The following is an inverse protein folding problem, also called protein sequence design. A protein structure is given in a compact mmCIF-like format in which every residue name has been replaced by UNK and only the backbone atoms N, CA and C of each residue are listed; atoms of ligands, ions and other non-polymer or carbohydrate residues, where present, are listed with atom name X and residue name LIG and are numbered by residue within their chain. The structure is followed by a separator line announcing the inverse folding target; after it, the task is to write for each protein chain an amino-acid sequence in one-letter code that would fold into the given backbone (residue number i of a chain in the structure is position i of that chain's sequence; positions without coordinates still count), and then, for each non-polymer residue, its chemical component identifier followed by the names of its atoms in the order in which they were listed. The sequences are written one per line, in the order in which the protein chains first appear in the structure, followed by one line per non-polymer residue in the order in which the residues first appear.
data_IF_340320504512
#
_entry.id   IF_340320504512
#
_cell.length_a   1.000
_cell.length_b   1.000
_cell.length_c   1.000
_cell.angle_alpha   90.00
_cell.angle_beta   90.00
_cell.angle_gamma   90.00
#
_symmetry.space_group_name_H-M   'P 1'
#
loop_
_entity.id
_entity.type
_entity.pdbx_description
1 polymer ?
#
# COMPACT_ATOMS: atom_id res chain seq x y z
N UNK A 1 27.76 4.60 17.42
CA UNK A 1 27.32 5.69 18.33
C UNK A 1 27.02 5.27 19.53
N UNK A 2 27.77 6.15 20.74
CA UNK A 2 27.98 5.47 22.29
C UNK A 2 26.42 6.05 22.75
N UNK A 3 25.94 5.40 23.42
CA UNK A 3 24.91 6.07 24.09
C UNK A 3 25.48 5.92 25.67
N UNK A 4 25.23 6.93 26.14
CA UNK A 4 26.13 7.73 27.23
C UNK A 4 25.03 7.01 28.69
N UNK A 5 25.36 6.15 29.01
CA UNK A 5 24.15 5.48 30.68
C UNK A 5 24.46 6.81 31.46
N UNK A 6 23.62 7.45 31.65
CA UNK A 6 23.40 8.52 33.03
C UNK A 6 23.29 7.51 33.89
N UNK A 7 24.09 7.61 35.08
CA UNK A 7 24.14 6.69 36.30
C UNK A 7 23.91 7.73 37.13
N UNK A 8 22.37 7.66 37.23
CA UNK A 8 21.30 8.29 38.41
C UNK A 8 22.22 7.55 40.00
N UNK A 9 23.20 8.63 40.99
CA UNK A 9 23.14 8.09 42.15
C UNK A 9 21.89 8.28 43.06
N UNK A 10 22.64 6.36 43.22
CA UNK A 10 21.07 6.16 44.47
C UNK A 10 22.07 6.61 45.47
N UNK A 11 21.58 7.79 46.46
CA UNK A 11 21.69 8.35 47.32
C UNK A 11 21.51 7.62 48.51
N UNK A 12 22.71 6.29 48.61
CA UNK A 12 22.58 5.68 49.93
C UNK A 12 22.28 6.52 51.37
N UNK A 13 21.61 7.08 51.80
CA UNK A 13 21.67 7.80 52.94
C UNK A 13 22.06 6.19 53.66
N UNK A 14 23.29 6.69 54.29
CA UNK A 14 23.80 6.10 55.14
C UNK A 14 22.74 6.64 56.70
N UNK A 15 21.94 5.91 57.06
CA UNK A 15 21.12 5.70 58.67
C UNK A 15 22.29 5.64 59.54
N UNK A 16 23.08 7.14 60.10
CA UNK A 16 24.05 6.25 61.27
C UNK A 16 22.85 6.37 62.48
N UNK A 17 23.35 5.12 62.92
CA UNK A 17 21.98 4.94 64.11
C UNK A 17 23.51 5.12 65.07
N UNK A 18 23.66 6.27 65.26
CA UNK A 18 23.70 6.73 67.00
C UNK A 18 22.83 6.60 67.82
N UNK A 19 23.41 4.88 68.60
CA UNK A 19 23.01 4.32 69.75
C UNK A 19 23.47 5.64 70.76
N UNK A 20 22.92 6.68 70.52
CA UNK A 20 23.31 7.37 72.38
C UNK A 20 22.12 6.77 73.11
N UNK A 21 22.60 5.37 73.52
CA UNK A 21 22.20 4.91 74.98
C UNK A 21 22.50 6.22 75.65
N UNK A 22 21.30 7.33 76.19
CA UNK A 22 21.64 8.14 76.90
C UNK A 22 21.43 7.04 78.15
N UNK A 23 22.06 7.52 78.40
CA UNK A 23 22.22 6.76 80.42
C UNK A 23 21.97 8.47 81.19
N UNK A 24 20.76 8.68 80.91
CA UNK A 24 20.27 10.13 81.96
C UNK A 24 20.63 9.93 83.32
N UNK A 25 21.77 10.48 83.78
CA UNK A 25 22.23 10.39 85.22
C UNK A 25 21.43 11.63 85.11
N UNK A 26 20.23 11.52 86.09
CA UNK A 26 19.87 12.57 87.17
C UNK A 26 20.54 12.51 88.42
N UNK A 27 21.24 13.81 88.07
CA UNK A 27 22.05 14.10 89.28
C UNK A 27 21.00 14.78 90.42
N UNK A 28 20.41 13.87 91.15
CA UNK A 28 19.47 14.56 92.04
C UNK A 28 19.70 15.23 93.53
N UNK A 29 21.36 15.40 93.83
CA UNK A 29 21.91 15.81 94.67
C UNK A 29 21.93 17.41 94.10
N UNK A 30 22.63 17.35 93.06
CA UNK A 30 23.12 19.28 92.17
C UNK A 30 21.89 20.02 92.27
N UNK A 31 20.39 19.29 91.66
CA UNK A 31 18.64 19.78 91.53
C UNK A 31 19.08 20.82 93.21
N UNK A 32 18.58 19.58 93.97
CA UNK A 32 18.53 20.19 95.47
C UNK A 32 19.32 21.00 95.82
N UNK A 33 20.13 21.23 95.63
CA UNK A 33 21.52 22.28 96.21
C UNK A 33 21.24 23.44 95.17
N UNK A 34 20.45 23.32 94.45
CA UNK A 34 19.92 24.61 93.43
C UNK A 34 18.93 25.21 93.27
N UNK A 35 17.89 24.37 94.21
CA UNK A 35 16.80 24.76 94.60
C UNK A 35 17.06 25.55 96.24
N UNK A 36 17.79 24.84 97.21
CA UNK A 36 18.23 25.54 98.01
C UNK A 36 19.09 26.82 98.03
N UNK A 37 19.96 26.92 96.99
CA UNK A 37 20.33 28.37 96.50
C UNK A 37 19.22 29.41 95.98
N UNK A 38 18.14 28.85 95.88
CA UNK A 38 17.42 30.35 95.22
C UNK A 38 15.60 30.52 96.21
N UNK A 39 16.24 29.93 97.41
CA UNK A 39 15.85 30.35 98.84
C UNK A 39 14.38 29.17 99.36
N UNK A 40 14.71 28.15 98.60
CA UNK A 40 13.72 27.07 98.88
C UNK A 40 14.16 26.20 100.26
N UNK A 41 13.34 25.31 100.92
CA UNK A 41 14.12 24.93 102.24
C UNK A 41 13.88 24.15 101.61
N UNK A 42 15.16 23.38 102.61
CA UNK A 42 15.40 21.51 102.80
C UNK A 42 14.43 20.65 101.99
N UNK A 43 13.51 20.95 103.17
CA UNK A 43 11.97 19.70 102.69
C UNK A 43 11.44 20.30 101.70
N UNK A 44 11.22 21.51 101.10
CA UNK A 44 10.28 21.41 99.61
C UNK A 44 11.27 21.21 98.29
N UNK A 45 12.72 21.44 98.54
CA UNK A 45 13.50 21.30 97.67
C UNK A 45 13.99 19.52 97.52
N UNK A 46 13.86 18.49 98.62
CA UNK A 46 13.55 17.21 98.00
C UNK A 46 12.03 16.44 97.86
N UNK A 47 11.09 17.64 97.95
CA UNK A 47 9.50 16.73 97.93
C UNK A 47 9.80 17.26 96.19
N UNK A 48 10.09 18.55 96.09
CA UNK A 48 9.89 18.31 94.52
C UNK A 48 10.97 17.63 93.32
N UNK A 49 11.88 17.04 93.87
CA UNK A 49 13.07 16.55 93.71
C UNK A 49 12.52 15.34 93.84
N UNK A 50 11.70 14.55 94.48
CA UNK A 50 11.09 13.06 94.76
C UNK A 50 10.05 13.06 93.60
N UNK A 51 9.05 14.49 93.14
CA UNK A 51 8.17 14.25 92.70
C UNK A 51 8.69 14.63 90.97
N UNK A 52 9.63 14.90 90.68
CA UNK A 52 10.47 15.46 89.39
C UNK A 52 10.69 13.87 89.29
N UNK A 53 11.75 13.22 89.75
CA UNK A 53 12.45 11.39 90.01
C UNK A 53 10.81 10.48 89.41
N UNK A 54 9.95 11.09 89.97
CA UNK A 54 8.46 10.14 90.34
C UNK A 54 8.06 10.35 88.51
N UNK A 55 7.73 11.28 88.23
CA UNK A 55 7.48 11.79 86.78
C UNK A 55 8.41 11.43 85.54
N UNK A 56 9.70 11.97 85.75
CA UNK A 56 10.84 10.73 85.19
C UNK A 56 10.78 9.56 85.11
N UNK A 57 10.61 8.34 85.62
CA UNK A 57 10.44 7.24 86.31
C UNK A 57 9.23 6.53 85.14
N UNK A 58 7.96 7.72 85.52
CA UNK A 58 6.81 7.06 84.62
C UNK A 58 6.71 7.20 83.04
N UNK A 59 7.42 8.74 82.97
CA UNK A 59 7.52 8.95 81.42
C UNK A 59 8.58 8.12 80.51
N UNK A 60 10.14 7.71 81.43
CA UNK A 60 10.31 7.10 80.77
C UNK A 60 10.17 5.82 80.42
N UNK A 61 9.89 4.74 81.49
CA UNK A 61 9.20 3.66 81.28
C UNK A 61 7.86 3.49 79.84
N UNK A 62 7.15 4.72 80.10
CA UNK A 62 6.10 4.76 79.67
C UNK A 62 6.85 4.81 77.85
N UNK A 63 8.12 5.69 77.95
CA UNK A 63 8.19 5.85 76.59
C UNK A 63 9.31 4.65 75.89
N UNK A 64 9.83 4.01 77.12
CA UNK A 64 10.64 2.31 77.05
C UNK A 64 9.71 1.43 76.41
N UNK A 65 8.73 1.48 76.56
CA UNK A 65 7.80 0.59 76.47
C UNK A 65 6.21 0.37 75.21
N UNK A 66 6.12 1.79 75.30
CA UNK A 66 4.80 2.25 74.00
C UNK A 66 4.76 1.84 72.78
N UNK A 67 5.61 2.55 72.33
CA UNK A 67 5.70 3.77 70.86
C UNK A 67 6.92 3.41 70.03
N UNK A 68 7.89 4.20 70.98
CA UNK A 68 9.45 4.66 70.24
C UNK A 68 10.23 3.29 69.68
N UNK A 69 10.39 2.34 71.17
CA UNK A 69 10.98 1.08 70.78
C UNK A 69 10.31 0.23 70.13
N UNK A 70 9.40 0.03 69.97
CA UNK A 70 8.33 -0.54 69.17
C UNK A 70 8.67 -0.14 67.51
N UNK A 71 8.61 0.56 67.30
CA UNK A 71 8.58 2.04 66.13
C UNK A 71 10.31 1.26 65.46
N UNK A 72 11.77 1.02 66.57
CA UNK A 72 13.02 0.88 66.00
C UNK A 72 13.07 -0.64 65.46
N UNK A 73 12.89 -0.94 64.13
CA UNK A 73 14.26 -1.73 63.96
C UNK A 73 15.23 -2.25 64.15
N UNK A 74 15.51 -3.50 64.98
CA UNK A 74 16.85 -3.89 64.89
C UNK A 74 17.84 -3.75 64.01
N UNK A 75 18.88 -3.49 64.41
CA UNK A 75 20.03 -3.90 63.27
C UNK A 75 19.98 -5.30 62.25
N UNK A 76 19.58 -6.43 63.10
CA UNK A 76 19.64 -7.54 62.13
C UNK A 76 18.83 -7.84 61.30
N UNK A 77 17.23 -7.01 61.60
CA UNK A 77 16.32 -7.07 61.14
C UNK A 77 16.40 -6.47 60.03
N UNK A 78 16.65 -4.81 59.79
CA UNK A 78 17.18 -4.48 58.68
C UNK A 78 18.18 -5.15 57.62
N UNK A 79 19.58 -5.36 58.18
CA UNK A 79 20.00 -6.18 57.39
C UNK A 79 19.81 -7.99 56.62
N UNK A 80 19.08 -8.33 57.30
CA UNK A 80 17.79 -9.02 56.67
C UNK A 80 17.23 -8.26 55.56
N UNK A 81 15.95 -7.37 55.87
CA UNK A 81 15.35 -7.13 54.97
C UNK A 81 16.25 -5.99 53.90
N UNK A 82 17.29 -5.87 53.80
CA UNK A 82 18.22 -5.20 52.83
C UNK A 82 19.22 -6.57 51.70
N UNK A 83 19.19 -7.79 52.77
CA UNK A 83 19.67 -9.05 52.12
C UNK A 83 18.54 -9.20 50.82
N UNK A 84 17.43 -9.57 51.62
CA UNK A 84 16.35 -10.06 51.18
C UNK A 84 16.01 -9.17 49.24
N UNK A 85 16.06 -7.83 49.85
CA UNK A 85 16.00 -6.55 48.76
C UNK A 85 17.05 -6.91 47.30
N UNK A 86 17.87 -6.87 48.26
CA UNK A 86 19.46 -7.26 46.67
C UNK A 86 19.31 -8.35 46.13
N UNK A 87 18.88 -9.76 47.20
CA UNK A 87 18.58 -10.56 46.28
C UNK A 87 17.32 -11.16 44.81
N UNK A 88 16.33 -10.28 45.66
CA UNK A 88 15.22 -10.03 44.73
C UNK A 88 15.35 -8.86 43.29
N UNK A 89 16.40 -8.02 43.81
CA UNK A 89 16.32 -7.17 42.54
C UNK A 89 17.72 -8.10 41.26
N UNK A 90 18.66 -8.49 42.18
CA UNK A 90 19.16 -9.83 41.20
C UNK A 90 18.57 -10.68 40.54
N UNK A 91 17.73 -11.30 41.10
CA UNK A 91 16.37 -12.13 40.40
C UNK A 91 15.62 -11.43 39.28
N UNK A 92 15.17 -10.25 39.70
CA UNK A 92 14.38 -9.31 38.50
C UNK A 92 15.36 -8.93 37.72
N UNK A 93 16.48 -8.27 37.80
CA UNK A 93 17.16 -8.23 36.85
C UNK A 93 17.61 -9.34 35.92
N UNK A 94 17.54 -10.39 36.24
CA UNK A 94 17.57 -11.93 35.56
C UNK A 94 17.11 -11.86 34.75
N UNK A 95 15.68 -11.90 35.44
CA UNK A 95 14.85 -12.22 34.51
C UNK A 95 14.07 -11.03 33.00
N UNK A 96 14.90 -9.95 33.86
CA UNK A 96 14.36 -8.79 32.97
C UNK A 96 15.32 -8.76 31.52
N UNK A 97 16.48 -9.40 31.72
CA UNK A 97 17.85 -9.89 30.73
C UNK A 97 17.66 -11.06 30.15
N UNK A 98 16.55 -11.68 30.68
CA UNK A 98 15.97 -12.82 30.02
C UNK A 98 14.86 -12.76 28.86
N UNK A 99 14.03 -11.57 29.55
CA UNK A 99 12.92 -11.66 28.99
C UNK A 99 13.29 -10.48 27.71
N UNK A 100 14.37 -9.68 27.61
CA UNK A 100 14.92 -8.38 26.77
C UNK A 100 15.47 -9.11 25.19
N UNK A 101 16.52 -10.76 26.00
CA UNK A 101 17.06 -11.35 24.75
C UNK A 101 16.14 -12.33 23.88
N UNK A 102 15.14 -12.57 25.15
CA UNK A 102 13.64 -13.29 23.99
C UNK A 102 13.17 -12.64 22.94
N UNK A 103 12.58 -11.59 23.66
CA UNK A 103 12.37 -10.20 22.77
C UNK A 103 13.08 -9.60 21.19
N UNK A 104 14.05 -9.50 21.85
CA UNK A 104 15.14 -9.07 20.43
C UNK A 104 15.21 -10.69 19.73
N UNK A 105 15.57 -11.89 20.12
CA UNK A 105 15.20 -12.53 19.26
C UNK A 105 13.96 -12.67 18.58
N UNK A 106 12.84 -12.71 18.87
CA UNK A 106 11.45 -12.80 18.29
C UNK A 106 11.37 -11.91 17.41
N UNK A 107 11.91 -10.38 18.11
CA UNK A 107 12.00 -8.92 16.90
C UNK A 107 12.82 -9.42 15.63
N UNK A 108 14.13 -10.22 15.80
CA UNK A 108 14.75 -10.03 14.77
C UNK A 108 13.95 -11.41 13.94
N UNK A 109 13.67 -12.35 14.60
CA UNK A 109 13.00 -13.57 13.42
C UNK A 109 11.78 -13.28 12.92
N UNK A 110 11.64 -11.85 13.58
CA UNK A 110 10.29 -11.59 12.46
C UNK A 110 10.72 -10.43 10.94
N UNK A 111 11.57 -9.70 12.13
CA UNK A 111 12.04 -8.59 10.88
C UNK A 111 13.27 -9.34 9.78
N UNK A 112 13.46 -10.56 9.87
CA UNK A 112 14.28 -11.57 8.80
C UNK A 112 12.76 -12.29 7.79
N UNK A 113 12.44 -12.27 8.70
CA UNK A 113 11.04 -13.52 7.71
C UNK A 113 10.09 -12.14 7.10
N UNK A 114 10.16 -11.47 7.45
CA UNK A 114 9.38 -10.17 6.34
C UNK A 114 10.13 -9.57 5.35
N UNK A 115 11.26 -9.21 5.37
CA UNK A 115 12.57 -8.95 4.49
C UNK A 115 12.06 -10.31 3.38
N UNK A 116 12.52 -11.14 4.14
CA UNK A 116 12.10 -13.11 3.27
C UNK A 116 10.86 -12.72 2.49
N UNK A 117 9.89 -12.23 2.60
CA UNK A 117 8.18 -12.23 2.22
C UNK A 117 8.05 -11.01 1.13
N UNK A 118 8.84 -10.10 1.75
CA UNK A 118 9.27 -8.82 0.65
C UNK A 118 10.01 -9.13 -0.72
N UNK A 119 10.78 -10.00 -0.56
CA UNK A 119 12.09 -10.24 -1.42
C UNK A 119 11.07 -11.27 -2.38
N UNK A 120 10.49 -12.18 -1.65
CA UNK A 120 9.48 -12.67 -2.58
C UNK A 120 8.29 -11.97 -2.94
N UNK A 121 7.34 -11.29 -2.51
CA UNK A 121 6.45 -10.48 -3.07
C UNK A 121 7.24 -9.57 -4.69
N UNK A 122 8.37 -8.96 -4.31
CA UNK A 122 8.66 -8.41 -5.25
C UNK A 122 9.36 -9.15 -6.42
N UNK A 123 9.60 -9.97 -6.41
CA UNK A 123 9.78 -11.26 -7.47
C UNK A 123 8.67 -11.31 -8.17
N UNK A 124 7.63 -12.01 -7.38
CA UNK A 124 6.59 -12.61 -7.91
C UNK A 124 5.79 -11.50 -8.74
N UNK A 125 5.67 -9.89 -8.34
CA UNK A 125 5.07 -9.02 -9.06
C UNK A 125 6.22 -8.43 -10.27
N UNK A 126 7.53 -8.29 -10.01
CA UNK A 126 8.19 -8.28 -11.33
C UNK A 126 7.99 -9.63 -12.47
N UNK A 127 7.83 -10.55 -12.03
CA UNK A 127 7.68 -11.69 -13.21
C UNK A 127 5.87 -11.60 -13.61
N UNK A 128 5.37 -11.42 -12.51
CA UNK A 128 3.46 -10.84 -13.36
C UNK A 128 3.71 -9.46 -13.99
N UNK A 129 4.44 -8.61 -14.19
CA UNK A 129 4.62 -7.38 -14.77
C UNK A 129 4.88 -7.59 -16.31
N UNK A 130 6.31 -8.80 -16.08
CA UNK A 130 6.58 -9.30 -17.23
C UNK A 130 6.08 -10.25 -17.85
N UNK A 131 5.07 -11.13 -17.56
CA UNK A 131 4.08 -12.08 -18.16
C UNK A 131 2.70 -11.43 -18.50
N UNK A 132 2.38 -10.46 -18.01
CA UNK A 132 1.21 -9.47 -18.44
C UNK A 132 1.95 -8.81 -19.36
N UNK A 133 2.87 -7.46 -19.92
CA UNK A 133 3.77 -6.84 -20.98
C UNK A 133 3.76 -8.01 -21.80
N UNK A 134 4.56 -9.11 -21.69
CA UNK A 134 4.40 -10.65 -22.88
C UNK A 134 3.42 -10.71 -23.41
N UNK A 135 1.96 -10.91 -22.59
CA UNK A 135 0.62 -11.16 -22.80
C UNK A 135 0.32 -9.98 -23.52
N UNK A 136 0.06 -8.88 -23.63
CA UNK A 136 -0.39 -7.85 -24.06
C UNK A 136 0.42 -7.44 -25.30
N UNK A 137 1.41 -7.68 -24.96
CA UNK A 137 2.41 -7.44 -26.61
C UNK A 137 1.84 -8.63 -28.02
N UNK A 138 1.79 -10.04 -27.20
CA UNK A 138 0.94 -11.16 -27.96
C UNK A 138 -0.24 -10.39 -28.72
N UNK A 139 -1.03 -9.85 -27.72
CA UNK A 139 -2.46 -9.88 -28.22
C UNK A 139 -2.07 -8.76 -29.18
N UNK A 140 -1.39 -7.48 -28.86
CA UNK A 140 -1.54 -6.62 -29.88
C UNK A 140 -0.90 -7.33 -31.42
N UNK A 141 0.09 -8.00 -31.25
CA UNK A 141 0.87 -8.68 -32.79
C UNK A 141 -0.36 -9.41 -33.36
N UNK A 142 -1.22 -10.15 -32.75
CA UNK A 142 -2.21 -11.44 -33.10
C UNK A 142 -3.17 -10.01 -33.51
N UNK A 143 -3.60 -9.20 -33.21
CA UNK A 143 -4.66 -8.12 -33.69
C UNK A 143 -4.05 -7.27 -34.97
N UNK A 144 -2.99 -6.94 -34.71
CA UNK A 144 -2.36 -6.14 -35.87
C UNK A 144 -1.94 -7.37 -37.14
N UNK A 145 -2.22 -8.52 -36.94
CA UNK A 145 -1.94 -9.68 -37.82
C UNK A 145 -3.44 -9.27 -38.25
N UNK A 146 -4.37 -10.04 -37.65
CA UNK A 146 -5.54 -10.14 -37.94
C UNK A 146 -6.67 -8.67 -38.74
N UNK A 147 -5.81 -7.52 -38.24
CA UNK A 147 -5.95 -5.84 -38.95
C UNK A 147 -5.32 -5.94 -40.19
N UNK A 148 -4.12 -6.74 -40.66
CA UNK A 148 -3.50 -6.81 -42.48
C UNK A 148 -4.23 -7.59 -42.69
N UNK A 149 -4.69 -9.19 -42.21
CA UNK A 149 -5.45 -9.75 -43.29
C UNK A 149 -6.90 -9.67 -43.56
N UNK A 150 -7.53 -9.31 -42.69
CA UNK A 150 -8.91 -8.49 -42.70
C UNK A 150 -8.63 -7.07 -44.34
N UNK A 151 -7.73 -6.38 -44.14
CA UNK A 151 -7.19 -5.50 -44.90
C UNK A 151 -6.85 -6.02 -46.28
N UNK A 152 -5.83 -6.90 -46.09
CA UNK A 152 -5.71 -7.40 -47.60
C UNK A 152 -7.08 -7.95 -48.25
N UNK A 153 -8.11 -9.40 -47.07
CA UNK A 153 -8.97 -9.47 -48.10
C UNK A 153 -9.93 -8.29 -48.44
N UNK A 154 -10.20 -7.43 -48.00
CA UNK A 154 -10.35 -5.88 -48.06
C UNK A 154 -10.22 -5.62 -49.14
N UNK A 155 -8.86 -5.15 -49.76
CA UNK A 155 -7.94 -5.17 -50.56
C UNK A 155 -8.65 -5.88 -51.99
N UNK A 156 -8.54 -6.90 -52.40
CA UNK A 156 -8.95 -8.15 -52.72
C UNK A 156 -10.68 -7.95 -53.26
N UNK A 157 -11.42 -7.85 -52.28
CA UNK A 157 -12.92 -7.23 -52.85
C UNK A 157 -13.24 -6.23 -53.78
N UNK A 158 -12.32 -5.27 -53.04
CA UNK A 158 -12.03 -3.81 -53.62
C UNK A 158 -11.83 -4.17 -55.65
N UNK A 159 -10.51 -5.29 -55.65
CA UNK A 159 -10.23 -5.39 -57.15
C UNK A 159 -10.84 -6.45 -58.02
N UNK A 160 -11.93 -7.13 -57.08
CA UNK A 160 -12.38 -7.98 -57.74
C UNK A 160 -13.85 -7.39 -58.12
N UNK A 161 -14.03 -6.57 -57.47
CA UNK A 161 -15.37 -5.46 -57.86
C UNK A 161 -14.92 -4.10 -59.01
N UNK A 162 -13.00 -3.77 -58.69
CA UNK A 162 -13.31 -2.57 -60.06
C UNK A 162 -12.75 -3.67 -61.41
N UNK A 163 -12.53 -4.70 -60.97
CA UNK A 163 -12.33 -5.61 -62.26
C UNK A 163 -13.80 -6.06 -62.94
N UNK A 164 -14.79 -6.42 -62.54
CA UNK A 164 -15.74 -6.55 -62.71
C UNK A 164 -16.79 -5.23 -63.26
N UNK A 165 -16.73 -3.99 -62.67
CA UNK A 165 -17.21 -2.90 -63.11
C UNK A 165 -16.33 -2.41 -64.75
N UNK A 166 -15.05 -2.54 -65.26
CA UNK A 166 -14.17 -2.69 -66.21
C UNK A 166 -15.03 -3.67 -67.24
N UNK A 167 -15.21 -4.83 -66.84
CA UNK A 167 -15.96 -5.45 -67.47
C UNK A 167 -17.31 -5.33 -67.92
N UNK A 168 -18.18 -4.99 -66.93
CA UNK A 168 -19.63 -4.57 -67.35
C UNK A 168 -19.34 -2.99 -68.33
N UNK A 169 -18.58 -2.31 -67.90
CA UNK A 169 -18.34 -1.18 -69.24
C UNK A 169 -17.44 -1.27 -70.25
N UNK A 170 -16.91 -2.32 -70.64
CA UNK A 170 -16.51 -2.82 -71.88
C UNK A 170 -17.72 -3.74 -72.26
N UNK A 171 -18.35 -4.53 -72.14
CA UNK A 171 -19.49 -5.23 -72.57
C UNK A 171 -20.96 -3.80 -73.00
N UNK A 172 -20.79 -2.99 -72.01
CA UNK A 172 -21.85 -1.74 -72.65
C UNK A 172 -21.13 -1.35 -73.82
N UNK A 173 -19.87 -0.76 -74.03
CA UNK A 173 -19.04 -0.17 -75.45
C UNK A 173 -19.22 -1.06 -76.10
N UNK A 174 -19.04 -2.25 -76.17
CA UNK A 174 -19.00 -3.65 -77.06
C UNK A 174 -20.71 -3.80 -78.10
N UNK A 175 -21.94 -3.57 -76.86
CA UNK A 175 -22.76 -3.52 -77.18
C UNK A 175 -23.43 -2.02 -77.83
N UNK A 176 -22.51 -1.02 -77.43
CA UNK A 176 -22.76 -0.18 -77.95
C UNK A 176 -22.46 -0.11 -79.56
N UNK A 177 -21.03 0.04 -79.87
CA UNK A 177 -20.13 -0.45 -80.79
C UNK A 177 -21.26 -1.73 -82.15
N UNK A 178 -22.30 -2.91 -81.58
CA UNK A 178 -22.91 -3.22 -82.26
C UNK A 178 -24.03 -2.78 -82.61
N UNK A 179 -24.81 -1.79 -81.45
CA UNK A 179 -26.04 -1.10 -82.00
C UNK A 179 -25.29 -0.22 -83.24
N UNK A 180 -24.12 0.37 -83.04
CA UNK A 180 -24.40 1.48 -83.93
C UNK A 180 -23.85 0.64 -85.36
N UNK A 181 -23.48 -0.49 -85.55
CA UNK A 181 -23.32 -1.24 -86.90
C UNK A 181 -24.74 -1.50 -87.34
N UNK A 182 -25.54 -2.14 -86.35
CA UNK A 182 -26.92 -2.52 -86.95
C UNK A 182 -27.84 -1.39 -87.64
N UNK A 183 -27.53 -0.15 -86.78
CA UNK A 183 -28.20 0.88 -87.32
C UNK A 183 -27.88 0.97 -88.62
N UNK A 184 -26.40 1.36 -88.81
CA UNK A 184 -25.22 1.15 -90.45
C UNK A 184 -26.21 0.39 -91.52
N UNK A 185 -26.08 -1.43 -91.12
CA UNK A 185 -26.43 -2.13 -92.06
C UNK A 185 -27.80 -1.88 -92.13
N UNK A 186 -28.59 -1.16 -91.04
CA UNK A 186 -30.33 -1.49 -91.43
C UNK A 186 -30.31 -0.21 -92.71
N UNK A 187 -29.72 0.35 -92.42
CA UNK A 187 -29.66 1.92 -93.33
C UNK A 187 -29.12 1.52 -94.61
N UNK A 188 -28.65 0.66 -95.42
CA UNK A 188 -27.64 0.19 -96.34
C UNK A 188 -28.65 -0.55 -96.93
N UNK A 189 -29.21 -1.52 -95.66
CA UNK A 189 -31.10 -1.80 -95.98
C UNK A 189 -31.84 -1.25 -96.50
N UNK A 190 -32.36 -0.47 -95.61
CA UNK A 190 -33.13 0.61 -96.72
C UNK A 190 -32.66 0.96 -98.12
N UNK A 191 -31.29 1.89 -98.19
CA UNK A 191 -31.05 2.41 -99.03
C UNK A 191 -31.05 1.46 -100.41
N UNK A 192 -30.88 -0.41 -100.40
CA UNK A 192 -30.62 -1.29 -101.30
C UNK A 192 -32.04 -1.29 -101.85
N UNK A 193 -32.89 -1.38 -100.84
CA UNK A 193 -34.24 -1.64 -101.11
C UNK A 193 -34.96 -0.41 -101.90
N UNK A 194 -34.93 0.57 -101.29
CA UNK A 194 -35.59 1.64 -102.05
C UNK A 194 -34.88 1.69 -103.70
N UNK A 195 -33.58 1.25 -103.40
CA UNK A 195 -32.84 1.49 -104.83
C UNK A 195 -33.16 0.62 -105.84
N UNK A 196 -33.67 -0.60 -105.21
CA UNK A 196 -34.40 -2.10 -105.96
C UNK A 196 -35.91 -1.56 -106.40
N UNK A 197 -36.63 -1.10 -105.63
CA UNK A 197 -37.84 -0.32 -106.15
C UNK A 197 -38.02 0.88 -106.98
N UNK A 198 -37.02 1.85 -106.99
CA UNK A 198 -36.26 2.82 -107.99
C UNK A 198 -36.09 2.03 -108.97
N UNK A 199 -35.14 0.93 -109.29
CA UNK A 199 -34.89 0.26 -110.62
C UNK A 199 -36.34 -0.49 -111.10
N UNK A 200 -36.82 -1.03 -110.75
CA UNK A 200 -38.07 -1.79 -110.85
C UNK A 200 -39.49 -0.70 -111.53
N UNK A 201 -39.56 0.51 -110.81
CA UNK A 201 -40.17 1.07 -111.10
C UNK A 201 -39.50 1.72 -112.42
N UNK A 202 -38.51 2.04 -112.88
CA UNK A 202 -37.62 2.43 -114.18
C UNK A 202 -38.26 1.80 -115.21
N UNK A 203 -37.72 0.86 -114.63
CA UNK A 203 -37.66 -0.48 -115.99
C UNK A 203 -39.42 -1.01 -116.11
N UNK A 204 -40.29 -0.48 -115.30
CA UNK A 204 -42.23 -0.72 -115.41
C UNK A 204 -42.55 0.30 -116.22
N UNK A 205 -41.78 1.40 -116.23
CA UNK A 205 -41.94 3.30 -116.94
C UNK A 205 -41.29 2.86 -118.14
N UNK A 206 -40.09 2.36 -118.35
CA UNK A 206 -39.61 2.02 -120.06
C UNK A 206 -40.25 0.72 -120.71
N UNK A 207 -40.74 -0.02 -119.78
CA UNK A 207 -41.51 -1.19 -120.64
C UNK A 207 -43.46 -0.46 -121.17
N UNK A 208 -43.57 -0.08 -120.38
CA UNK A 208 -44.93 0.91 -121.11
C UNK A 208 -44.89 2.20 -121.40
N UNK A 209 -43.74 2.92 -122.02
CA UNK A 209 -43.23 3.45 -122.67
C UNK A 209 -43.09 2.96 -123.85
N UNK A 210 -42.10 2.31 -124.01
CA UNK A 210 -42.37 1.16 -125.18
C UNK A 210 -43.77 0.41 -125.73
N UNK A 211 -44.32 0.08 -124.99
CA UNK A 211 -45.78 -0.30 -125.21
C UNK A 211 -46.76 0.81 -126.26
N UNK A 212 -46.77 1.80 -125.31
CA UNK A 212 -47.28 2.92 -126.04
C UNK A 212 -46.77 3.17 -127.29
N UNK A 213 -45.49 3.71 -127.67
CA UNK A 213 -44.73 3.22 -128.77
C UNK A 213 -44.96 2.89 -129.67
N UNK A 214 -44.87 1.05 -129.16
CA UNK A 214 -45.24 0.03 -130.37
C UNK A 214 -46.82 0.26 -130.91
N UNK A 215 -48.05 1.03 -129.92
CA UNK A 215 -49.43 0.90 -130.13
C UNK A 215 -49.66 2.29 -130.81
N UNK A 216 -48.73 3.27 -130.96
CA UNK A 216 -48.66 4.55 -131.97
C UNK A 216 -48.21 4.16 -133.04
N UNK A 217 -47.44 3.09 -133.93
CA UNK A 217 -47.22 2.65 -134.18
C UNK A 217 -47.95 1.53 -135.27
N UNK A 218 -49.21 1.20 -134.80
CA UNK A 218 -49.67 0.47 -135.30
C UNK A 218 -51.43 0.38 -135.45
N UNK A 219 -51.51 2.36 -134.91
CA UNK A 219 -52.79 2.73 -134.97
C UNK A 219 -52.34 3.82 -135.73
#
# INVERSE_FOLDING_TARGET
MKKQITLHMIRIRFFSAYSRRSRWYFDTLQLVKQLESEGFTKQQSHAVMQTLQKVLEERLVAFMTSDFTKAMVTKEEQERISYTQKVDFAQLRGELRTLEKNDFTLIRQDYERIISDLEKLKRVFRDEINHTLANVRLDLNLEKGRIRDEYSAHELKIKETDTRIENEINNIKTQAETVKLQIFQSLIGIITGGGALGKSFMNHKKTNNKVLAYIRLIT
#
